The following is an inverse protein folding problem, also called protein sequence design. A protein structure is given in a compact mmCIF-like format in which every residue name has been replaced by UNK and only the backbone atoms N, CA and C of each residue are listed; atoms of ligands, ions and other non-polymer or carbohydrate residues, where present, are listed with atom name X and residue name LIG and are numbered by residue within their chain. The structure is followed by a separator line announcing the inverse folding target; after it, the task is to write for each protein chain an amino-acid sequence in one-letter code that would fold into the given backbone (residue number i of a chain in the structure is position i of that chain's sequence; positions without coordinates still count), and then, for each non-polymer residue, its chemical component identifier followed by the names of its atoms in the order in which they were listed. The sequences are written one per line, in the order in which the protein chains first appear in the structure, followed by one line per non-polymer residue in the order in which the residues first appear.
data_IF_176691423424
#
_entry.id   IF_176691423424
#
_cell.length_a   1.000
_cell.length_b   1.000
_cell.length_c   1.000
_cell.angle_alpha   90.00
_cell.angle_beta   90.00
_cell.angle_gamma   90.00
#
_symmetry.space_group_name_H-M   'P 1'
#
loop_
_entity.id
_entity.type
_entity.pdbx_description
1 polymer ?
#
# COMPACT_ATOMS: atom_id res chain seq x y z
N UNK A 1 15.39 -8.38 6.98
CA UNK A 1 15.02 -8.14 5.37
C UNK A 1 16.43 -7.26 4.88
N UNK A 2 16.93 -7.10 3.94
CA UNK A 2 17.65 -7.03 3.25
C UNK A 2 17.01 -5.23 2.61
N UNK A 3 18.02 -4.38 2.60
CA UNK A 3 17.32 -2.77 2.08
C UNK A 3 16.51 -3.12 0.54
N UNK A 4 15.65 -2.76 0.18
CA UNK A 4 15.40 -2.55 -0.74
C UNK A 4 16.43 -1.83 -2.00
N UNK A 5 17.19 -2.54 -2.62
CA UNK A 5 18.11 -1.58 -3.71
C UNK A 5 16.98 -0.83 -4.68
N UNK A 6 18.57 -0.39 -5.46
CA UNK A 6 17.89 0.09 -7.08
C UNK A 6 18.83 1.75 -6.93
N UNK A 7 18.00 2.42 -7.93
CA UNK A 7 18.61 3.72 -8.43
C UNK A 7 17.84 4.59 -7.71
N UNK A 8 17.91 5.79 -6.36
CA UNK A 8 17.17 6.42 -5.96
C UNK A 8 16.56 8.03 -6.71
N UNK A 9 15.35 8.28 -6.83
CA UNK A 9 14.97 8.99 -7.55
C UNK A 9 14.08 10.20 -6.31
N UNK A 10 14.71 11.45 -5.70
CA UNK A 10 13.60 12.00 -5.28
C UNK A 10 12.79 12.94 -6.29
N UNK A 11 11.13 12.85 -5.37
CA UNK A 11 10.26 13.48 -6.20
C UNK A 11 9.81 14.75 -5.64
N UNK A 12 9.97 16.12 -5.40
CA UNK A 12 9.17 16.82 -5.33
C UNK A 12 7.98 17.60 -5.09
N UNK A 13 7.54 18.44 -4.29
CA UNK A 13 6.13 18.38 -4.40
C UNK A 13 6.22 20.11 -4.01
N UNK A 14 5.00 20.93 -4.67
CA UNK A 14 5.30 22.57 -4.15
C UNK A 14 4.66 22.48 -3.22
N UNK A 15 4.85 21.75 -2.01
CA UNK A 15 4.65 21.99 -0.36
C UNK A 15 5.71 21.93 -0.27
N UNK A 16 6.59 21.20 -0.49
CA UNK A 16 7.87 21.11 0.29
C UNK A 16 8.31 19.63 0.49
N UNK A 17 7.02 18.88 -0.01
CA UNK A 17 7.10 17.49 0.14
C UNK A 17 7.90 16.47 -0.71
N UNK A 18 8.96 15.70 -0.20
CA UNK A 18 9.77 15.31 -0.81
C UNK A 18 9.54 13.72 -0.76
N UNK A 19 9.31 12.76 -1.94
CA UNK A 19 9.55 11.55 -1.86
C UNK A 19 10.36 10.87 -1.68
N UNK A 20 11.29 10.14 -1.06
CA UNK A 20 11.63 9.22 -1.39
C UNK A 20 11.55 8.20 -2.15
N UNK A 21 11.96 7.89 -3.78
CA UNK A 21 11.47 6.76 -4.73
C UNK A 21 13.06 5.54 -4.69
N UNK A 22 12.44 4.32 -5.30
CA UNK A 22 13.98 3.53 -5.62
C UNK A 22 13.12 3.03 -7.15
N UNK A 23 14.08 3.08 -8.28
CA UNK A 23 14.03 2.13 -9.21
C UNK A 23 14.50 1.13 -9.53
N UNK A 24 14.06 -0.01 -10.07
CA UNK A 24 14.90 -1.50 -9.81
C UNK A 24 14.65 -1.79 -11.23
N UNK A 25 15.37 -1.82 -12.31
CA UNK A 25 15.42 -2.21 -13.83
C UNK A 25 15.86 -3.82 -14.02
N UNK A 26 15.65 -4.51 -14.99
CA UNK A 26 16.20 -5.94 -15.33
C UNK A 26 17.34 -6.00 -15.91
N UNK A 27 17.95 -7.24 -15.56
CA UNK A 27 19.71 -6.89 -16.00
C UNK A 27 19.50 -6.80 -17.23
N UNK A 28 20.39 -6.20 -18.47
CA UNK A 28 19.99 -6.04 -19.68
C UNK A 28 19.15 -4.34 -19.85
N UNK A 29 18.52 -3.95 -19.38
CA UNK A 29 17.47 -2.74 -19.63
C UNK A 29 16.02 -3.08 -19.65
N UNK A 30 16.38 -3.83 -20.86
CA UNK A 30 14.71 -4.24 -21.67
C UNK A 30 13.62 -4.74 -20.35
N UNK A 31 12.67 -3.94 -20.46
CA UNK A 31 11.48 -4.14 -19.87
C UNK A 31 10.03 -4.24 -20.35
N UNK A 32 9.34 -5.02 -19.84
CA UNK A 32 7.87 -5.58 -20.33
C UNK A 32 6.73 -4.86 -19.54
N UNK A 33 6.77 -4.58 -18.16
CA UNK A 33 5.93 -3.61 -17.95
C UNK A 33 6.57 -2.60 -16.96
N UNK A 34 6.09 -1.52 -16.85
CA UNK A 34 6.90 -0.92 -15.27
C UNK A 34 5.35 -0.99 -14.11
N UNK A 35 6.23 -1.68 -12.71
CA UNK A 35 5.16 -2.04 -11.93
C UNK A 35 5.46 -0.70 -10.43
N UNK A 36 4.42 -0.49 -10.19
CA UNK A 36 4.51 0.98 -9.01
C UNK A 36 3.89 0.13 -8.02
N UNK A 37 4.80 0.24 -6.90
CA UNK A 37 4.41 0.15 -5.29
C UNK A 37 4.35 0.48 -4.12
N UNK A 38 2.85 0.82 -3.50
CA UNK A 38 2.62 1.09 -2.73
C UNK A 38 2.31 0.62 -1.39
N UNK A 39 3.43 1.33 -0.40
CA UNK A 39 3.10 0.40 0.87
C UNK A 39 1.86 0.53 2.10
N UNK A 40 1.68 0.02 2.77
CA UNK A 40 0.50 0.21 3.86
C UNK A 40 0.68 1.48 5.05
N UNK A 41 0.36 1.60 6.28
CA UNK A 41 0.53 2.10 7.00
C UNK A 41 1.20 2.37 8.02
N UNK A 42 2.12 3.16 8.57
CA UNK A 42 3.21 3.13 9.33
C UNK A 42 4.32 2.02 8.90
N UNK A 43 4.50 1.77 7.64
CA UNK A 43 5.64 1.23 7.57
C UNK A 43 6.12 1.60 6.22
N UNK A 44 7.29 0.91 5.58
CA UNK A 44 7.81 2.05 4.22
C UNK A 44 7.72 0.91 2.67
N UNK A 45 8.40 2.01 1.92
CA UNK A 45 8.83 0.93 0.89
C UNK A 45 9.59 -0.35 0.89
N UNK A 46 10.16 -0.85 1.95
CA UNK A 46 11.06 -2.44 2.01
C UNK A 46 9.91 -2.91 2.47
N UNK A 47 8.53 -2.87 2.90
CA UNK A 47 7.84 -3.53 2.48
C UNK A 47 7.59 -4.95 1.46
N UNK A 48 8.05 -4.13 0.59
CA UNK A 48 8.15 -4.94 -0.95
C UNK A 48 9.47 -5.45 -1.53
N UNK A 49 10.23 -5.96 -0.07
CA UNK A 49 11.77 -6.41 -0.67
C UNK A 49 11.46 -7.61 -0.53
N UNK A 50 10.64 -8.70 -0.72
CA UNK A 50 10.55 -9.77 -1.15
C UNK A 50 9.91 -9.59 -3.11
N UNK A 51 8.62 -8.78 -3.18
CA UNK A 51 7.72 -8.83 -3.78
C UNK A 51 8.89 -7.99 -5.71
N UNK A 52 9.40 -7.08 -5.16
CA UNK A 52 10.04 -6.53 -5.79
C UNK A 52 11.04 -7.26 -7.25
N UNK A 53 11.96 -7.42 -6.07
CA UNK A 53 13.28 -8.60 -6.98
C UNK A 53 12.63 -9.60 -7.77
N UNK A 54 11.40 -10.15 -7.20
CA UNK A 54 10.68 -11.41 -8.20
C UNK A 54 10.05 -11.12 -9.39
N UNK A 55 9.44 -9.70 -9.15
CA UNK A 55 9.30 -8.89 -10.57
C UNK A 55 10.26 -8.17 -11.50
N UNK A 56 11.27 -8.00 -11.03
CA UNK A 56 12.29 -7.84 -11.58
C UNK A 56 13.02 -8.93 -12.36
N UNK A 57 12.94 -10.35 -11.44
CA UNK A 57 13.40 -11.15 -12.73
C UNK A 57 11.99 -12.16 -13.75
N UNK A 58 10.79 -11.38 -13.23
CA UNK A 58 10.00 -11.64 -14.39
C UNK A 58 10.05 -10.27 -15.30
N UNK A 59 11.05 -9.42 -15.58
CA UNK A 59 11.66 -8.72 -16.80
C UNK A 59 10.73 -7.41 -16.49
N UNK A 60 10.22 -7.02 -15.24
CA UNK A 60 9.31 -5.55 -14.93
C UNK A 60 10.44 -4.78 -13.96
N UNK A 61 9.98 -3.50 -14.82
CA UNK A 61 10.78 -2.65 -13.88
C UNK A 61 10.04 -2.17 -13.34
N UNK A 62 10.83 -1.75 -12.02
CA UNK A 62 10.10 -1.69 -10.46
C UNK A 62 10.19 -0.58 -9.40
N UNK A 63 9.24 0.63 -9.45
CA UNK A 63 9.25 1.44 -8.57
C UNK A 63 8.83 1.52 -7.41
N UNK A 64 9.38 1.35 -6.35
CA UNK A 64 9.00 1.59 -4.85
C UNK A 64 9.03 2.65 -3.99
N UNK A 65 8.09 3.43 -3.18
CA UNK A 65 8.36 4.62 -2.83
C UNK A 65 7.90 5.01 -1.54
N UNK A 66 8.72 5.52 -0.64
CA UNK A 66 7.55 6.12 0.91
C UNK A 66 7.18 6.95 0.57
N UNK A 67 5.56 6.48 0.90
CA UNK A 67 4.56 7.70 0.85
C UNK A 67 4.86 8.95 1.80
N UNK A 68 4.24 10.20 1.36
CA UNK A 68 4.55 10.87 2.66
C UNK A 68 4.06 10.83 4.03
N UNK A 69 5.17 11.42 4.84
CA UNK A 69 5.42 10.93 6.48
C UNK A 69 5.90 9.68 6.83
N UNK A 70 6.15 8.57 5.47
CA UNK A 70 6.55 7.62 5.82
C UNK A 70 8.17 7.28 5.40
N UNK A 71 9.03 6.54 6.19
CA UNK A 71 9.94 5.71 5.59
C UNK A 71 11.68 7.46 5.37
N UNK A 72 11.53 7.41 4.36
CA UNK A 72 12.54 8.37 4.07
C UNK A 72 12.05 9.85 3.33
N UNK A 73 10.70 9.87 3.03
CA UNK A 73 9.81 10.96 2.66
C UNK A 73 9.32 12.02 3.90
N UNK A 74 9.82 13.30 3.61
CA UNK A 74 8.95 13.90 4.51
C UNK A 74 7.52 14.58 4.23
N UNK A 75 7.02 15.56 4.91
CA UNK A 75 5.78 15.72 5.00
C UNK A 75 5.71 17.54 4.99
N UNK A 76 5.09 18.11 3.64
CA UNK A 76 5.52 19.18 3.66
C UNK A 76 4.32 19.93 4.27
N UNK A 77 4.17 21.60 3.67
CA UNK A 77 2.95 22.41 4.46
C UNK A 77 1.92 22.22 4.69
N UNK A 78 1.61 21.15 3.28
CA UNK A 78 -0.09 21.16 3.07
C UNK A 78 -0.38 19.99 3.87
N UNK A 79 0.92 19.07 4.84
CA UNK A 79 0.22 18.12 5.75
C UNK A 79 0.03 16.50 5.07
N UNK A 80 -0.57 16.20 5.76
CA UNK A 80 -0.96 14.51 5.32
C UNK A 80 -2.76 14.71 5.55
N UNK A 81 -2.86 13.78 3.55
CA UNK A 81 -4.49 13.84 4.16
C UNK A 81 -4.40 13.03 2.44
N UNK A 82 -6.03 12.50 2.14
CA UNK A 82 -5.76 11.19 0.73
C UNK A 82 -5.84 12.46 -0.14
N UNK A 83 -6.14 13.53 -0.28
CA UNK A 83 -5.95 14.26 -1.44
C UNK A 83 -4.36 14.95 -1.65
N UNK A 84 -3.83 15.15 -0.89
CA UNK A 84 -1.98 15.33 -1.12
C UNK A 84 -1.63 14.03 -1.42
N UNK A 85 -2.15 12.48 -1.03
CA UNK A 85 -1.43 11.22 -1.02
C UNK A 85 -1.93 10.60 -2.63
N UNK A 86 -3.00 11.56 -3.11
CA UNK A 86 -3.14 10.78 -4.52
C UNK A 86 -2.59 12.05 -5.97
N UNK A 87 -2.31 12.97 -5.05
CA UNK A 87 -1.21 13.88 -6.05
C UNK A 87 0.28 13.63 -5.90
N UNK A 88 0.65 13.18 -4.97
CA UNK A 88 1.98 11.99 -4.72
C UNK A 88 1.93 10.69 -5.73
N UNK A 89 0.74 10.23 -6.01
CA UNK A 89 0.99 9.28 -7.14
C UNK A 89 1.02 9.60 -7.74
N UNK A 90 0.27 10.74 -8.80
CA UNK A 90 0.31 11.47 -9.83
C UNK A 90 2.05 11.91 -10.02
N UNK A 91 2.46 12.65 -9.18
CA UNK A 91 3.55 13.13 -9.52
C UNK A 91 4.85 11.98 -9.72
N UNK A 92 4.80 10.71 -9.12
CA UNK A 92 5.67 9.39 -8.84
C UNK A 92 5.14 9.10 -10.39
N UNK A 93 4.20 8.55 -10.76
CA UNK A 93 3.81 8.53 -12.19
C UNK A 93 4.57 9.19 -13.36
N UNK A 94 4.63 10.20 -13.53
CA UNK A 94 4.84 11.40 -14.23
C UNK A 94 6.10 11.32 -13.87
N UNK A 95 6.88 11.41 -12.85
CA UNK A 95 8.42 11.72 -12.50
C UNK A 95 9.32 10.26 -12.90
N UNK A 96 8.51 8.70 -13.00
CA UNK A 96 9.16 7.65 -13.50
C UNK A 96 8.68 7.33 -14.57
N UNK A 97 7.97 8.62 -15.23
CA UNK A 97 7.46 8.04 -16.82
C UNK A 97 6.74 6.96 -17.05
N UNK A 98 5.93 6.55 -16.21
CA UNK A 98 5.46 5.34 -16.00
C UNK A 98 4.59 5.54 -17.41
N UNK A 99 4.07 4.59 -18.33
CA UNK A 99 3.53 4.34 -19.83
C UNK A 99 2.94 2.94 -19.38
N UNK A 100 1.48 2.80 -19.70
CA UNK A 100 0.69 1.33 -19.27
C UNK A 100 1.48 0.17 -18.33
N UNK A 101 1.74 0.68 -17.44
CA UNK A 101 1.93 0.50 -16.17
C UNK A 101 1.24 -0.23 -15.46
N UNK A 102 1.56 -1.32 -13.90
CA UNK A 102 0.57 -1.40 -12.93
C UNK A 102 1.28 -0.81 -11.44
N UNK A 103 0.14 -0.52 -11.00
CA UNK A 103 0.34 0.08 -9.70
C UNK A 103 -0.44 -1.24 -8.79
N UNK A 104 0.54 -1.10 -7.26
CA UNK A 104 0.21 -2.02 -6.75
C UNK A 104 -0.21 -1.40 -5.46
N UNK A 105 -1.36 -1.09 -4.30
CA UNK A 105 -1.34 -0.50 -3.53
C UNK A 105 -2.15 -1.51 -2.73
N UNK A 106 -1.03 -1.38 -1.44
CA UNK A 106 -1.45 -2.66 -0.19
C UNK A 106 -1.99 -1.47 1.18
N UNK A 107 -3.02 -1.91 1.78
CA UNK A 107 -4.07 -1.49 2.73
C UNK A 107 -4.31 0.64 3.00
N UNK A 108 -3.49 1.02 3.56
CA UNK A 108 -3.45 2.46 2.63
C UNK A 108 -2.90 2.95 1.72
N UNK A 109 -1.96 2.11 1.43
CA UNK A 109 -1.82 2.48 -0.35
C UNK A 109 -2.94 2.11 -1.52
N UNK A 110 -3.38 1.15 -1.08
CA UNK A 110 -4.69 0.42 -1.72
C UNK A 110 -6.01 2.22 -2.03
N UNK A 111 -6.23 2.50 -0.04
CA UNK A 111 -7.17 2.97 0.00
C UNK A 111 -6.91 4.79 -0.70
N UNK A 112 -5.38 4.71 -0.88
CA UNK A 112 -5.54 6.20 -1.38
C UNK A 112 -5.23 6.04 -2.89
N UNK A 113 -4.92 4.70 -4.02
CA UNK A 113 -5.21 4.51 -5.30
C UNK A 113 -6.51 4.07 -5.37
N UNK A 114 -7.91 3.72 -4.84
CA UNK A 114 -8.80 3.74 -4.74
C UNK A 114 -10.10 5.45 -5.41
N UNK A 115 -9.04 6.32 -4.28
CA UNK A 115 -9.30 7.57 -4.44
C UNK A 115 -8.78 8.18 -5.50
N UNK A 116 -7.47 7.90 -6.12
CA UNK A 116 -7.11 8.58 -6.76
C UNK A 116 -7.88 7.69 -8.56
N UNK A 117 -8.26 6.77 -8.42
CA UNK A 117 -8.95 5.91 -9.58
C UNK A 117 -10.29 6.41 -9.44
N UNK A 118 -10.66 6.59 -8.60
CA UNK A 118 -12.18 7.56 -8.40
C UNK A 118 -12.14 8.79 -9.20
N UNK A 119 -11.44 9.58 -8.53
CA UNK A 119 -11.25 11.28 -8.92
C UNK A 119 -10.26 11.51 -10.00
N UNK A 120 -9.31 10.86 -10.89
CA UNK A 120 -7.97 11.10 -11.41
C UNK A 120 -8.74 9.99 -12.24
N UNK A 121 -9.12 9.55 -13.07
CA UNK A 121 -9.50 8.46 -13.67
C UNK A 121 -9.10 8.52 -14.89
N UNK A 122 -9.13 9.76 -15.69
CA UNK A 122 -8.49 9.75 -16.62
C UNK A 122 -7.01 9.68 -16.97
N UNK A 123 -6.49 10.65 -15.46
CA UNK A 123 -5.51 10.89 -15.72
C UNK A 123 -4.27 9.59 -15.11
N UNK A 124 -4.92 8.89 -14.31
CA UNK A 124 -4.15 7.37 -14.37
C UNK A 124 -4.37 6.42 -15.15
N UNK A 125 -5.54 6.36 -16.09
CA UNK A 125 -5.16 5.99 -17.49
C UNK A 125 -4.73 6.62 -18.40
N UNK A 126 -3.61 7.23 -18.14
CA UNK A 126 -2.71 7.67 -19.10
C UNK A 126 -1.32 7.55 -19.07
N UNK A 127 -1.32 6.83 -17.19
CA UNK A 127 -0.13 6.11 -17.13
C UNK A 127 -0.05 4.61 -16.99
N UNK A 128 -1.74 3.91 -16.59
CA UNK A 128 -1.77 2.73 -16.02
C UNK A 128 -2.64 1.91 -16.99
N UNK A 129 -2.65 0.56 -17.16
CA UNK A 129 -3.24 -0.20 -17.69
C UNK A 129 -4.10 -0.73 -16.90
N UNK A 130 -3.38 -1.24 -15.63
CA UNK A 130 -4.16 -1.77 -14.48
C UNK A 130 -4.16 -1.67 -12.95
N UNK A 131 -4.73 -2.21 -11.65
CA UNK A 131 -4.19 -1.67 -10.46
C UNK A 131 -4.71 -3.44 -9.98
N UNK A 132 -3.66 -3.51 -9.10
CA UNK A 132 -4.01 -4.22 -7.84
C UNK A 132 -4.27 -3.35 -6.47
N UNK A 133 -5.37 -3.96 -5.80
CA UNK A 133 -5.81 -3.96 -4.28
C UNK A 133 -5.74 -4.63 -3.61
N UNK A 134 -4.56 -4.84 -2.62
CA UNK A 134 -3.74 -5.71 -1.41
C UNK A 134 -4.15 -5.58 -0.33
N UNK A 135 -5.31 -6.34 -0.19
CA UNK A 135 -5.81 -6.17 1.79
C UNK A 135 -5.88 -4.58 2.04
N UNK A 136 -6.89 -4.13 1.25
CA UNK A 136 -7.94 -2.67 1.39
C UNK A 136 -8.73 -2.94 1.84
N UNK A 137 -9.40 -1.53 1.09
CA UNK A 137 -10.98 -1.07 1.58
C UNK A 137 -11.31 0.18 1.23
N UNK A 138 -12.40 0.80 0.90
CA UNK A 138 -12.85 2.28 0.47
C UNK A 138 -13.40 2.81 0.91
N UNK A 139 -13.70 2.71 3.15
CA UNK A 139 -14.23 3.58 3.76
C UNK A 139 -14.39 2.69 4.96
N UNK A 140 -14.76 3.45 5.92
CA UNK A 140 -14.80 3.19 7.12
C UNK A 140 -14.40 1.96 7.45
N UNK A 141 -13.02 2.15 7.87
CA UNK A 141 -12.02 0.78 8.52
C UNK A 141 -12.58 0.13 9.52
N UNK A 142 -13.33 0.78 9.95
CA UNK A 142 -14.08 0.33 11.45
C UNK A 142 -14.96 -0.63 11.23
N UNK A 143 -15.06 -0.93 10.14
CA UNK A 143 -16.28 -1.78 9.77
C UNK A 143 -15.85 -3.09 9.83
N UNK A 144 -16.61 -4.01 10.58
CA UNK A 144 -16.48 -5.42 10.63
C UNK A 144 -15.18 -5.74 11.43
N UNK A 145 -14.81 -4.94 12.03
CA UNK A 145 -12.89 -4.67 12.62
C UNK A 145 -13.47 -4.09 14.29
N UNK A 146 -13.42 -4.80 15.72
CA UNK A 146 -13.57 -4.44 16.58
C UNK A 146 -12.17 -3.80 17.07
N UNK A 147 -11.04 -4.27 16.12
CA UNK A 147 -9.54 -4.13 17.04
C UNK A 147 -9.41 -3.04 16.40
N UNK A 148 -9.50 -2.37 15.60
CA UNK A 148 -9.84 -0.87 15.21
C UNK A 148 -10.10 0.02 15.76
N UNK A 149 -11.19 0.21 15.94
CA UNK A 149 -11.88 0.65 17.40
C UNK A 149 -11.32 0.62 18.46
N UNK A 150 -10.34 0.32 18.92
CA UNK A 150 -9.68 0.30 20.20
C UNK A 150 -8.83 1.06 19.46
N UNK A 151 -7.68 0.24 18.27
CA UNK A 151 -6.36 0.80 18.17
C UNK A 151 -6.01 2.23 17.65
N UNK A 152 -7.41 2.71 16.95
CA UNK A 152 -7.34 4.31 16.35
C UNK A 152 -7.40 5.14 17.56
N UNK A 153 -8.10 5.22 18.47
CA UNK A 153 -8.20 5.80 19.58
C UNK A 153 -6.98 5.63 20.04
N UNK A 154 -5.99 4.58 20.63
CA UNK A 154 -4.61 4.49 20.96
C UNK A 154 -3.27 5.26 20.12
N UNK A 155 -4.08 5.48 18.73
CA UNK A 155 -2.83 5.76 17.72
C UNK A 155 -3.37 7.33 18.21
N UNK A 156 -4.57 7.75 17.84
CA UNK A 156 -4.89 9.24 17.63
C UNK A 156 -4.58 9.86 18.94
N UNK A 157 -4.82 9.42 19.79
CA UNK A 157 -4.21 9.88 21.39
C UNK A 157 -2.51 9.82 21.54
N UNK A 158 -2.09 9.11 20.69
CA UNK A 158 -0.39 9.29 20.91
C UNK A 158 0.14 7.55 21.93
N UNK A 159 -0.83 7.46 22.50
CA UNK A 159 -0.57 6.50 23.90
C UNK A 159 0.15 5.15 22.80
N UNK A 160 -0.12 5.00 21.92
CA UNK A 160 0.61 4.01 20.88
C UNK A 160 2.41 4.48 20.94
N UNK A 161 2.32 5.40 20.03
CA UNK A 161 3.99 5.82 20.31
C UNK A 161 4.41 5.73 21.40
N UNK A 162 3.96 5.40 22.95
CA UNK A 162 4.59 5.34 23.86
C UNK A 162 4.95 3.29 24.10
N UNK A 163 3.81 2.65 23.78
CA UNK A 163 3.16 1.29 24.21
C UNK A 163 4.55 0.68 22.93
N UNK A 164 4.58 0.95 21.80
CA UNK A 164 5.25 0.52 20.63
C UNK A 164 6.99 0.49 20.70
N UNK A 165 7.12 1.08 21.81
CA UNK A 165 8.73 1.14 22.62
C UNK A 165 8.88 -0.06 22.93
N UNK A 166 8.07 -0.88 23.58
CA UNK A 166 8.28 -2.18 24.21
C UNK A 166 8.01 -3.01 22.74
N UNK A 167 9.21 -4.12 22.86
CA UNK A 167 9.49 -5.41 22.08
C UNK A 167 8.10 -6.39 21.65
N UNK A 168 7.57 -6.36 23.18
CA UNK A 168 6.88 -7.33 23.03
C UNK A 168 5.18 -6.44 22.59
N UNK A 169 4.95 -5.18 23.14
CA UNK A 169 3.83 -4.55 22.31
C UNK A 169 3.85 -4.83 20.50
N UNK A 170 5.21 -4.09 20.34
CA UNK A 170 5.71 -4.14 18.91
C UNK A 170 5.02 -5.37 17.92
N UNK A 171 5.50 -6.28 18.24
CA UNK A 171 5.98 -7.88 17.97
C UNK A 171 4.36 -8.50 18.13
N UNK A 172 3.59 -8.12 19.05
CA UNK A 172 2.04 -8.75 19.12
C UNK A 172 1.58 -7.62 18.32
N UNK A 173 1.68 -6.74 18.42
CA UNK A 173 1.44 -5.70 16.98
C UNK A 173 1.24 -6.63 15.85
N UNK A 174 2.28 -6.93 15.51
CA UNK A 174 3.15 -7.76 14.01
C UNK A 174 2.25 -8.71 13.89
N UNK A 175 1.53 -9.57 14.60
CA UNK A 175 1.28 -11.40 15.28
C UNK A 175 -0.09 -10.84 14.80
N UNK A 176 -0.87 -9.83 15.13
CA UNK A 176 -2.09 -9.44 14.94
C UNK A 176 -2.48 -9.18 13.12
N UNK A 177 -1.58 -8.42 12.72
CA UNK A 177 -1.89 -8.64 11.24
C UNK A 177 -1.34 -10.10 9.91
N UNK A 178 -1.19 -10.73 11.02
CA UNK A 178 -0.18 -12.08 10.19
C UNK A 178 -1.62 -13.11 10.49
N UNK A 179 -1.69 -14.24 9.58
CA UNK A 179 -2.36 -15.39 9.20
C UNK A 179 -2.14 -16.25 10.34
N UNK A 180 -2.17 -17.74 9.45
CA UNK A 180 -1.34 -18.67 10.58
C UNK A 180 -0.35 -18.59 11.19
N UNK A 181 0.60 -18.60 9.97
CA UNK A 181 1.73 -18.35 9.59
C UNK A 181 2.45 -17.13 10.28
N UNK A 182 3.15 -17.11 11.41
CA UNK A 182 3.76 -15.96 11.77
C UNK A 182 5.56 -15.92 12.21
N UNK A 183 6.25 -15.92 10.82
CA UNK A 183 7.30 -16.21 10.51
C UNK A 183 8.89 -14.51 11.18
N UNK A 184 9.00 -15.09 12.10
CA UNK A 184 9.78 -13.56 13.17
C UNK A 184 10.77 -13.31 12.14
N UNK A 185 11.10 -12.97 10.89
CA UNK A 185 11.45 -12.23 9.62
C UNK A 185 10.28 -11.11 9.74
N UNK A 186 9.00 -11.10 9.17
CA UNK A 186 8.18 -10.47 9.10
C UNK A 186 7.71 -9.82 10.47
N UNK A 187 7.44 -10.36 11.78
CA UNK A 187 7.34 -9.72 12.89
C UNK A 187 8.33 -8.41 13.15
N UNK A 188 9.69 -9.06 13.18
CA UNK A 188 10.46 -7.95 13.03
C UNK A 188 10.57 -7.16 11.73
N UNK A 189 10.81 -7.25 10.95
CA UNK A 189 10.70 -6.34 9.93
C UNK A 189 9.52 -5.37 10.32
N UNK A 190 8.11 -5.42 10.52
CA UNK A 190 7.22 -4.71 11.17
C UNK A 190 7.22 -4.07 12.04
N UNK A 191 7.93 -4.51 12.91
CA UNK A 191 7.87 -3.58 14.11
C UNK A 191 9.10 -2.67 14.27
N UNK A 192 10.11 -2.95 13.39
CA UNK A 192 11.00 -2.07 13.23
C UNK A 192 10.40 -0.25 12.57
N UNK A 193 10.04 -0.74 11.08
CA UNK A 193 9.19 0.33 10.47
C UNK A 193 7.99 0.93 10.92
N UNK A 194 7.33 0.14 12.01
CA UNK A 194 6.50 0.75 12.70
C UNK A 194 6.71 1.45 13.95
N UNK A 195 8.05 1.10 14.67
CA UNK A 195 8.57 2.28 15.69
C UNK A 195 9.05 3.40 15.30
N UNK A 196 9.80 3.18 13.99
CA UNK A 196 10.56 4.42 13.65
C UNK A 196 9.05 5.45 12.74
N UNK A 197 7.81 4.88 12.51
CA UNK A 197 7.06 6.05 12.54
C UNK A 197 6.26 6.46 12.91
N UNK A 198 6.74 8.26 12.75
CA UNK A 198 5.76 9.28 13.15
C UNK A 198 4.09 9.56 13.21
N UNK A 199 4.06 8.41 14.18
CA UNK A 199 2.20 8.12 14.05
C UNK A 199 1.58 9.28 14.62
N UNK A 200 2.27 10.39 14.94
CA UNK A 200 1.50 11.69 15.30
C UNK A 200 0.78 12.40 14.00
N UNK A 201 2.17 12.75 13.20
CA UNK A 201 1.64 12.98 12.01
C UNK A 201 1.00 12.16 11.16
N UNK A 202 1.02 11.30 11.23
CA UNK A 202 -0.33 10.07 10.05
C UNK A 202 -2.00 9.89 11.14
N UNK A 203 -1.86 10.56 11.89
CA UNK A 203 -3.20 10.79 12.40
C UNK A 203 -4.15 11.66 11.34
N UNK A 204 -3.93 12.27 10.39
CA UNK A 204 -5.04 12.83 10.13
C UNK A 204 -5.15 12.02 8.87
N UNK A 205 -4.38 11.23 8.04
CA UNK A 205 -4.74 10.10 6.94
C UNK A 205 -5.13 8.76 7.83
N UNK A 206 -5.07 8.30 9.20
CA UNK A 206 -5.72 7.69 9.73
C UNK A 206 -7.47 7.96 9.98
N UNK A 207 -7.58 9.59 10.42
CA UNK A 207 -9.21 9.88 10.34
C UNK A 207 -9.54 9.78 9.06
N UNK A 208 -9.06 9.72 7.84
CA UNK A 208 -9.44 10.03 6.29
C UNK A 208 -9.87 8.29 6.57
N UNK A 209 -9.37 7.42 7.09
CA UNK A 209 -9.93 5.90 6.54
C UNK A 209 -11.65 5.94 7.48
N UNK A 210 -11.65 6.60 8.76
CA UNK A 210 -13.02 6.26 9.22
C UNK A 210 -13.68 6.85 8.67
N UNK A 211 -13.87 8.19 8.29
CA UNK A 211 -14.39 9.05 7.78
C UNK A 211 -14.35 9.24 6.17
N UNK A 212 -14.02 8.80 5.03
CA UNK A 212 -14.26 8.79 4.29
C UNK A 212 -14.87 7.18 3.55
N UNK A 213 -15.39 7.38 2.43
CA UNK A 213 -15.75 6.49 1.93
C UNK A 213 -16.93 6.57 0.62
N UNK A 214 -16.43 5.34 -0.21
CA UNK A 214 -15.69 5.43 -1.87
C UNK A 214 -16.80 4.49 -2.42
N UNK A 215 -17.43 3.49 -1.08
CA UNK A 215 -17.85 2.26 -1.84
C UNK A 215 -18.69 2.76 -3.01
N UNK A 216 -19.72 4.03 -2.89
CA UNK A 216 -20.70 4.29 -3.61
C UNK A 216 -19.92 4.77 -4.84
N UNK A 217 -18.90 5.50 -5.42
CA UNK A 217 -18.04 5.74 -6.41
C UNK A 217 -17.27 4.85 -6.76
N UNK A 218 -17.06 3.33 -6.85
CA UNK A 218 -16.21 2.43 -7.16
C UNK A 218 -17.05 2.15 -8.74
N UNK A 219 -17.94 2.43 -9.55
CA UNK A 219 -18.25 2.16 -10.65
C UNK A 219 -17.33 3.34 -11.28
N UNK A 220 -17.26 4.58 -10.98
CA UNK A 220 -15.68 5.66 -11.68
C UNK A 220 -14.73 4.68 -12.21
N UNK A 221 -14.33 3.97 -11.81
CA UNK A 221 -13.05 2.85 -11.90
C UNK A 221 -13.29 2.27 -12.91
N UNK A 222 -12.09 2.48 -14.29
CA UNK A 222 -12.59 2.29 -15.47
C UNK A 222 -11.68 1.04 -15.83
N UNK A 223 -10.63 1.01 -14.92
CA UNK A 223 -9.54 0.26 -15.19
C UNK A 223 -9.44 -1.17 -14.84
N UNK A 224 -9.02 -1.89 -15.31
CA UNK A 224 -8.81 -3.55 -14.96
C UNK A 224 -7.74 -3.62 -13.54
N UNK A 225 -8.87 -4.52 -12.34
CA UNK A 225 -8.92 -3.95 -10.96
C UNK A 225 -8.56 -5.70 -10.39
N UNK A 226 -7.45 -5.95 -9.70
CA UNK A 226 -7.39 -7.31 -8.98
C UNK A 226 -7.52 -7.25 -7.98
N UNK A 227 -8.58 -7.63 -7.01
CA UNK A 227 -8.42 -7.21 -5.42
C UNK A 227 -7.41 -8.82 -4.86
N UNK A 228 -7.06 -8.70 -4.07
CA UNK A 228 -6.28 -9.72 -3.22
C UNK A 228 -6.30 -9.66 -1.89
N UNK A 229 -6.48 -10.54 -1.00
CA UNK A 229 -7.15 -10.68 0.33
C UNK A 229 -6.53 -11.86 1.11
N UNK A 230 -5.99 -12.21 1.74
CA UNK A 230 -6.14 -13.01 3.45
C UNK A 230 -7.07 -13.25 4.05
N UNK A 231 -7.12 -14.84 3.79
CA UNK A 231 -8.59 -15.31 4.64
C UNK A 231 -8.52 -14.55 5.96
N UNK A 232 -7.85 -14.84 6.52
CA UNK A 232 -7.59 -14.41 8.23
C UNK A 232 -7.38 -13.06 8.73
N UNK A 233 -7.19 -11.86 7.43
CA UNK A 233 -6.68 -10.70 7.70
C UNK A 233 -8.09 -10.18 8.49
N UNK A 234 -7.76 -9.58 9.52
CA UNK A 234 -8.66 -9.04 10.89
C UNK A 234 -8.34 -7.62 10.40
N UNK A 235 -7.74 -7.01 9.60
CA UNK A 235 -7.59 -5.04 9.81
C UNK A 235 -8.41 -5.20 8.69
N UNK A 236 -8.29 -5.21 7.70
CA UNK A 236 -9.47 -5.13 6.31
C UNK A 236 -9.83 -6.25 5.77
N UNK A 237 -10.63 -6.65 6.70
CA UNK A 237 -12.08 -8.31 6.58
C UNK A 237 -11.75 -8.12 5.22
N UNK A 238 -11.72 -9.67 4.53
CA UNK A 238 -12.39 -10.03 3.43
C UNK A 238 -13.27 -9.24 2.51
N UNK A 239 -14.48 -8.87 3.34
CA UNK A 239 -16.00 -8.50 2.91
C UNK A 239 -14.94 -6.95 2.02
N UNK A 240 -14.45 -6.35 2.68
CA UNK A 240 -14.08 -5.50 1.75
C UNK A 240 -13.50 -5.22 0.26
N UNK A 241 -12.90 -6.30 0.26
CA UNK A 241 -12.33 -6.87 -1.09
C UNK A 241 -14.01 -6.98 -2.38
N UNK A 242 -14.45 -7.76 -1.42
CA UNK A 242 -15.71 -8.50 -2.52
C UNK A 242 -16.52 -7.27 -2.20
N UNK A 243 -16.67 -6.13 -1.67
CA UNK A 243 -17.64 -4.85 -2.03
C UNK A 243 -16.48 -4.20 -3.01
N UNK A 244 -15.74 -4.03 -3.26
CA UNK A 244 -14.96 -3.39 -3.69
C UNK A 244 -14.86 -3.85 -5.02
N UNK A 245 -14.74 -5.56 -5.14
CA UNK A 245 -15.35 -6.31 -6.79
C UNK A 245 -16.97 -5.94 -6.93
N UNK A 246 -17.70 -5.98 -5.96
CA UNK A 246 -19.01 -5.55 -6.51
C UNK A 246 -19.50 -4.09 -6.72
N UNK A 247 -18.75 -3.02 -6.69
CA UNK A 247 -18.57 -1.73 -6.99
C UNK A 247 -17.90 -1.59 -8.08
N UNK A 248 -16.18 -2.39 -8.72
CA UNK A 248 -15.57 -2.04 -9.75
C UNK A 248 -15.94 -2.78 -10.86
N UNK A 249 -16.24 -3.06 -11.98
CA UNK A 249 -16.50 -3.56 -13.32
C UNK A 249 -15.65 -4.02 -13.59
N UNK A 250 -15.87 -5.48 -14.28
CA UNK A 250 -14.39 -6.14 -14.33
C UNK A 250 -13.47 -6.67 -13.78
N UNK A 251 -13.98 -6.07 -12.52
CA UNK A 251 -12.55 -6.62 -11.55
C UNK A 251 -12.24 -8.19 -10.92
N UNK A 252 -11.49 -8.52 -10.37
CA UNK A 252 -11.04 -9.67 -9.89
C UNK A 252 -10.86 -10.33 -8.67
N UNK A 253 -11.08 -11.39 -7.88
CA UNK A 253 -10.92 -11.55 -6.55
C UNK A 253 -9.98 -12.69 -6.50
N UNK A 254 -8.54 -12.81 -5.68
CA UNK A 254 -7.90 -13.75 -5.18
C UNK A 254 -7.84 -13.38 -3.63
N UNK A 255 -8.64 -14.92 -2.93
CA UNK A 255 -8.33 -14.88 -1.54
C UNK A 255 -7.02 -15.74 -1.40
N UNK A 256 -6.25 -16.13 -0.52
CA UNK A 256 -5.05 -16.70 -0.13
C UNK A 256 -5.73 -16.95 1.48
N UNK A 257 -5.60 -18.54 1.17
CA UNK A 257 -6.14 -19.08 2.15
C UNK A 257 -5.44 -18.89 4.01
N UNK A 258 -5.69 -19.10 4.86
CA UNK A 258 -4.96 -18.85 5.67
C UNK A 258 -3.77 -17.47 5.79
N UNK A 259 -4.10 -17.05 5.22
CA UNK A 259 -2.97 -15.52 5.35
C UNK A 259 -3.50 -14.16 5.64
N UNK A 260 -2.47 -13.46 6.45
CA UNK A 260 -3.88 -12.25 6.97
C UNK A 260 -3.52 -10.65 6.27
N UNK A 261 -3.10 -9.70 6.91
CA UNK A 261 -2.95 -8.46 6.29
C UNK A 261 -1.55 -8.60 5.10
N UNK A 262 -0.30 -8.88 6.21
CA UNK A 262 0.72 -8.82 5.10
C UNK A 262 1.05 -9.67 3.92
N UNK A 263 0.19 -9.53 3.03
CA UNK A 263 0.22 -10.50 1.75
C UNK A 263 1.50 -10.30 1.39
N UNK A 264 2.38 -8.95 1.06
CA UNK A 264 3.52 -9.27 0.82
C UNK A 264 4.64 -9.89 1.22
N UNK A 265 4.67 -10.05 2.45
CA UNK A 265 5.32 -11.23 3.30
C UNK A 265 4.69 -12.54 3.33
N UNK A 266 3.32 -12.46 3.59
CA UNK A 266 2.92 -14.05 3.71
C UNK A 266 2.50 -14.68 2.27
N UNK A 267 2.38 -14.32 1.36
CA UNK A 267 2.42 -14.83 -0.32
C UNK A 267 3.04 -13.88 -1.35
N UNK A 268 4.09 -13.48 -1.38
CA UNK A 268 4.70 -12.84 -2.13
C UNK A 268 4.41 -13.34 -3.73
N UNK A 269 4.68 -14.68 -3.84
CA UNK A 269 4.52 -15.39 -5.23
C UNK A 269 3.20 -15.08 -5.92
N UNK A 270 1.84 -14.96 -5.01
CA UNK A 270 0.51 -14.81 -5.51
C UNK A 270 0.28 -13.32 -5.82
N UNK A 271 1.11 -12.23 -4.93
CA UNK A 271 1.32 -11.43 -6.00
C UNK A 271 1.55 -10.44 -7.08
N UNK A 272 3.12 -11.67 -7.10
CA UNK A 272 4.01 -11.22 -8.21
C UNK A 272 2.81 -11.70 -9.36
N UNK A 273 2.65 -13.28 -9.17
CA UNK A 273 1.64 -14.02 -10.14
C UNK A 273 0.48 -12.99 -10.87
N UNK A 274 -0.40 -12.71 -9.91
CA UNK A 274 -1.67 -11.37 -10.49
C UNK A 274 -1.00 -10.18 -10.80
N UNK A 275 0.20 -9.72 -10.61
CA UNK A 275 0.87 -8.41 -11.06
C UNK A 275 1.05 -8.77 -12.62
N UNK A 276 1.99 -10.23 -12.79
CA UNK A 276 2.66 -10.47 -14.49
C UNK A 276 1.14 -10.17 -14.85
N UNK A 277 0.33 -11.13 -14.26
CA UNK A 277 -1.35 -10.91 -15.02
C UNK A 277 -2.12 -9.86 -16.08
N UNK A 278 -1.86 -8.77 -14.95
CA UNK A 278 -2.33 -7.66 -14.91
C UNK A 278 -1.51 -6.83 -16.22
N UNK A 279 0.54 -7.42 -15.98
CA UNK A 279 1.16 -6.45 -16.86
C UNK A 279 0.70 -7.29 -18.44
N UNK A 280 -0.05 -8.10 -18.97
CA UNK A 280 0.28 -8.83 -20.12
C UNK A 280 1.25 -9.18 -20.30
#
# INVERSE_FOLDING_TARGET
MAPLGGTPLWVERPDGTRLATVSLVPPGGATRATVVLAHGFAIDRHEWNVVAPELVARGHRVVAFDQRGHGESNCGSDGIGTRQMVGDYLAILAAHDVRDGVIVGHSMGGFVLINALVDHAAEMGRHLRGAMLVATFAGDVNRGNPQNRVQIPLITSGVMSRLIRSDKVAHGQARTLLGRDKPMAAIRAFARTFRAADLRLLVPILKAFVREDRYGDLAAVSMSCTGVVGTMDKTTPPFHTDELHAGIRGSRVVRVAERGHMLSWEAPDVIVDEVVKLAG
#
